data_IF_150791150128
#
_entry.id   IF_150791150128
#
_cell.length_a   1.000
_cell.length_b   1.000
_cell.length_c   1.000
_cell.angle_alpha   90.00
_cell.angle_beta   90.00
_cell.angle_gamma   90.00
#
_symmetry.space_group_name_H-M   'P 1'
#
loop_
_entity.id
_entity.type
_entity.pdbx_description
1 polymer ?
#
# COMPACT_ATOMS: atom_id res chain seq x y z
N UNK A 1 -54.66 -45.10 1.31
CA UNK A 1 -53.55 -45.96 2.61
C UNK A 1 -52.03 -46.16 1.30
N UNK A 2 -51.10 -45.90 0.10
CA UNK A 2 -50.45 -45.60 -0.25
C UNK A 2 -49.14 -44.21 0.26
N UNK A 3 -49.61 -43.25 0.13
CA UNK A 3 -49.02 -42.11 0.34
C UNK A 3 -48.86 -42.01 2.29
N UNK A 4 -48.79 -42.49 2.59
CA UNK A 4 -48.58 -42.47 3.83
C UNK A 4 -47.44 -43.14 4.49
N UNK A 5 -47.35 -44.51 3.81
CA UNK A 5 -46.27 -45.69 4.14
C UNK A 5 -44.87 -44.89 3.48
N UNK A 6 -45.12 -44.23 2.27
CA UNK A 6 -44.09 -43.59 1.64
C UNK A 6 -43.39 -42.78 2.49
N UNK A 7 -44.01 -41.35 3.10
CA UNK A 7 -43.54 -40.97 3.45
C UNK A 7 -43.16 -41.29 5.06
N UNK A 8 -43.22 -42.40 5.41
CA UNK A 8 -42.70 -43.23 6.44
C UNK A 8 -41.47 -43.90 6.97
N UNK A 9 -41.02 -44.34 5.27
CA UNK A 9 -39.72 -44.96 4.64
C UNK A 9 -38.66 -43.84 4.24
N UNK A 10 -39.26 -42.50 3.96
CA UNK A 10 -38.17 -41.67 3.91
C UNK A 10 -38.05 -40.90 4.78
N UNK A 11 -38.48 -40.56 5.85
CA UNK A 11 -38.45 -39.73 7.61
C UNK A 11 -37.35 -41.63 7.86
N UNK A 12 -37.77 -42.44 7.84
CA UNK A 12 -37.00 -43.77 8.52
C UNK A 12 -35.04 -43.75 7.97
N UNK A 13 -35.24 -43.44 6.86
CA UNK A 13 -34.54 -43.38 5.55
C UNK A 13 -33.70 -42.12 5.78
N UNK A 14 -34.17 -40.89 6.03
CA UNK A 14 -33.80 -39.90 6.79
C UNK A 14 -32.81 -39.66 7.90
N UNK A 15 -33.26 -40.67 9.04
CA UNK A 15 -33.18 -40.97 10.27
C UNK A 15 -31.90 -41.82 10.73
N UNK A 16 -31.76 -42.69 9.36
CA UNK A 16 -30.54 -43.98 9.64
C UNK A 16 -29.47 -42.63 8.78
N UNK A 17 -29.55 -42.21 8.41
CA UNK A 17 -28.34 -41.21 7.81
C UNK A 17 -28.09 -40.16 8.66
N UNK A 18 -28.53 -40.23 9.66
CA UNK A 18 -28.13 -39.60 10.83
C UNK A 18 -27.68 -40.11 11.73
N UNK A 19 -26.00 -40.30 11.15
CA UNK A 19 -24.83 -40.68 12.68
C UNK A 19 -24.54 -39.37 12.86
N UNK A 20 -24.37 -40.38 14.31
CA UNK A 20 -23.91 -39.14 15.07
C UNK A 20 -22.61 -38.36 14.50
N UNK A 21 -22.27 -37.15 14.78
CA UNK A 21 -21.15 -37.03 13.75
C UNK A 21 -20.11 -36.81 15.19
N UNK A 22 -19.58 -37.53 15.75
CA UNK A 22 -18.87 -37.92 17.36
C UNK A 22 -17.88 -36.86 16.85
N UNK A 23 -18.46 -35.56 16.77
CA UNK A 23 -17.51 -34.43 17.10
C UNK A 23 -16.26 -34.84 18.50
N UNK A 24 -15.24 -35.53 17.57
CA UNK A 24 -14.45 -35.93 18.66
C UNK A 24 -13.56 -33.95 18.39
N UNK A 25 -13.95 -33.86 20.25
CA UNK A 25 -13.40 -32.35 19.88
C UNK A 25 -12.01 -31.88 20.04
N UNK A 26 -11.14 -32.91 19.69
CA UNK A 26 -9.48 -32.35 19.17
C UNK A 26 -9.62 -32.18 17.76
N UNK A 27 -9.06 -31.06 17.36
CA UNK A 27 -8.13 -30.87 15.90
C UNK A 27 -6.98 -31.46 16.12
N UNK A 28 -6.55 -31.75 15.05
CA UNK A 28 -5.36 -33.24 14.60
C UNK A 28 -4.23 -31.92 14.10
N UNK A 29 -5.07 -30.96 14.10
CA UNK A 29 -3.49 -29.61 13.70
C UNK A 29 -2.79 -29.04 14.60
N UNK A 30 -3.44 -29.23 15.99
CA UNK A 30 -3.59 -28.62 17.32
C UNK A 30 -2.90 -29.59 18.29
N UNK A 31 -1.56 -28.66 18.82
CA UNK A 31 -1.37 -29.50 19.78
C UNK A 31 -0.47 -30.55 19.63
N UNK A 32 -1.35 -32.17 20.36
CA UNK A 32 -0.63 -33.34 20.20
C UNK A 32 -1.81 -34.14 18.92
N UNK A 33 -2.73 -33.36 18.49
CA UNK A 33 -3.19 -33.71 17.05
C UNK A 33 -4.57 -34.58 18.14
N UNK A 34 -5.11 -35.97 17.53
CA UNK A 34 -6.46 -36.72 18.67
C UNK A 34 -5.40 -36.98 19.41
N UNK A 35 -4.23 -37.03 20.16
CA UNK A 35 -4.14 -37.30 21.54
C UNK A 35 -4.03 -36.08 22.48
N UNK A 36 -4.35 -36.62 23.79
CA UNK A 36 -4.38 -35.57 24.90
C UNK A 36 -3.01 -35.64 25.45
N UNK A 37 -2.12 -34.55 25.43
CA UNK A 37 -0.65 -34.13 25.54
C UNK A 37 -0.01 -35.17 27.12
N UNK A 38 -1.28 -34.94 28.04
CA UNK A 38 -1.54 -35.60 29.50
C UNK A 38 -1.29 -36.93 29.35
N UNK A 39 -1.99 -37.43 28.50
CA UNK A 39 -2.12 -38.98 27.99
C UNK A 39 -0.53 -39.52 27.61
N UNK A 40 -0.25 -38.55 26.45
CA UNK A 40 1.13 -38.66 25.90
C UNK A 40 2.35 -39.01 26.55
N UNK A 41 2.30 -37.75 27.71
CA UNK A 41 3.27 -38.53 29.09
C UNK A 41 3.23 -39.21 30.46
N UNK A 42 1.71 -39.63 29.83
CA UNK A 42 1.48 -40.65 31.27
C UNK A 42 1.44 -39.79 32.81
N UNK A 43 0.77 -38.63 32.34
CA UNK A 43 0.25 -37.65 33.99
C UNK A 43 -0.88 -37.33 34.07
N UNK A 44 -1.08 -37.72 34.86
CA UNK A 44 -2.99 -37.06 35.12
C UNK A 44 -2.68 -35.51 35.75
N UNK A 45 -3.70 -35.06 34.86
CA UNK A 45 -3.72 -33.66 34.81
C UNK A 45 -4.43 -32.37 36.26
N UNK A 46 -4.83 -33.61 37.32
CA UNK A 46 -5.05 -32.78 38.26
C UNK A 46 -3.77 -32.39 39.38
N UNK A 47 -2.51 -33.95 39.06
CA UNK A 47 -1.52 -34.26 39.59
C UNK A 47 -0.21 -33.55 39.29
N UNK A 48 -0.28 -32.36 38.25
CA UNK A 48 0.50 -32.09 37.52
C UNK A 48 1.69 -31.30 38.12
N UNK A 49 2.67 -31.91 38.07
CA UNK A 49 4.06 -30.97 38.64
C UNK A 49 5.15 -30.92 37.82
N UNK A 50 5.64 -29.73 37.50
CA UNK A 50 6.72 -29.47 36.70
C UNK A 50 8.41 -30.43 36.99
N UNK A 51 8.32 -30.49 38.27
CA UNK A 51 9.42 -31.19 38.62
C UNK A 51 9.06 -32.75 37.90
N UNK A 52 8.07 -33.46 37.84
CA UNK A 52 7.79 -34.83 37.36
C UNK A 52 7.85 -34.77 35.88
N UNK A 53 7.19 -33.92 35.28
CA UNK A 53 7.03 -33.43 33.90
C UNK A 53 8.34 -33.67 33.14
N UNK A 54 9.55 -32.82 33.75
CA UNK A 54 10.90 -33.64 32.74
C UNK A 54 11.47 -34.30 33.30
N UNK A 55 11.17 -35.69 34.07
CA UNK A 55 11.71 -36.34 34.39
C UNK A 55 11.05 -37.58 33.70
N UNK A 56 9.69 -38.18 33.35
CA UNK A 56 8.87 -38.64 32.52
C UNK A 56 9.27 -38.11 31.01
N UNK A 57 9.15 -36.82 30.88
CA UNK A 57 9.71 -36.74 29.32
C UNK A 57 11.19 -37.28 29.15
N UNK A 58 12.15 -36.72 29.96
CA UNK A 58 13.83 -37.87 29.70
C UNK A 58 13.60 -39.05 29.30
N UNK A 59 12.54 -39.73 30.02
CA UNK A 59 12.61 -41.09 30.25
C UNK A 59 12.31 -41.50 29.11
N UNK A 60 10.82 -40.96 28.63
CA UNK A 60 9.84 -41.30 27.73
C UNK A 60 11.25 -40.74 25.88
N UNK A 61 11.70 -40.05 25.95
CA UNK A 61 12.42 -39.66 25.25
C UNK A 61 13.67 -40.49 24.59
N UNK A 62 14.30 -40.74 25.89
CA UNK A 62 15.08 -42.25 25.79
C UNK A 62 14.56 -43.57 25.30
N UNK A 63 13.18 -43.64 25.49
CA UNK A 63 13.09 -45.28 25.20
C UNK A 63 12.51 -44.75 23.49
N UNK A 64 11.76 -43.65 23.01
CA UNK A 64 11.14 -43.23 21.52
C UNK A 64 12.24 -42.98 21.10
N UNK A 65 13.57 -42.98 21.26
CA UNK A 65 14.79 -42.28 20.28
C UNK A 65 15.34 -42.80 19.16
N UNK A 66 15.30 -42.62 18.06
CA UNK A 66 15.10 -42.95 16.55
C UNK A 66 16.15 -43.82 16.38
N UNK A 67 17.74 -43.10 17.33
CA UNK A 67 19.33 -43.85 17.27
C UNK A 67 19.24 -45.12 17.74
N UNK A 68 18.17 -45.84 19.02
CA UNK A 68 17.72 -46.64 19.82
C UNK A 68 17.21 -47.98 19.21
N UNK A 69 16.76 -47.74 17.91
CA UNK A 69 16.36 -48.55 17.07
C UNK A 69 17.02 -49.29 15.72
N UNK A 70 17.00 -50.04 14.96
CA UNK A 70 18.10 -50.59 13.94
C UNK A 70 16.89 -50.75 12.41
N UNK A 71 16.06 -50.82 13.02
CA UNK A 71 14.98 -51.20 11.58
C UNK A 71 14.23 -49.85 11.01
N UNK A 72 14.96 -50.02 10.13
CA UNK A 72 13.84 -48.42 9.31
C UNK A 72 12.52 -48.56 9.68
N UNK A 73 11.47 -49.77 9.33
CA UNK A 73 10.53 -49.21 9.82
C UNK A 73 9.86 -48.52 10.95
N UNK A 74 10.87 -49.14 11.97
CA UNK A 74 10.31 -48.77 13.48
C UNK A 74 10.98 -47.57 13.92
N UNK A 75 12.18 -47.02 13.01
CA UNK A 75 12.30 -45.54 13.03
C UNK A 75 11.83 -44.63 13.17
N UNK A 76 10.69 -45.14 11.90
CA UNK A 76 9.72 -44.09 11.39
C UNK A 76 8.70 -43.87 12.45
N UNK A 77 8.39 -44.88 12.83
CA UNK A 77 7.25 -44.94 14.24
C UNK A 77 7.98 -44.28 15.31
N UNK A 78 9.04 -44.64 15.74
CA UNK A 78 10.10 -43.91 16.82
C UNK A 78 10.23 -42.54 16.79
N UNK A 79 10.66 -42.07 15.30
CA UNK A 79 10.45 -40.90 15.22
C UNK A 79 9.25 -40.06 15.26
N UNK A 80 7.86 -40.74 14.45
CA UNK A 80 6.49 -40.05 15.12
C UNK A 80 6.44 -40.47 16.23
N UNK A 81 6.22 -41.14 17.26
CA UNK A 81 6.37 -40.86 18.72
C UNK A 81 7.13 -40.21 19.51
N UNK A 82 8.07 -39.95 18.96
CA UNK A 82 8.95 -39.09 19.65
C UNK A 82 8.75 -37.38 19.38
N UNK A 83 7.92 -36.70 18.28
CA UNK A 83 7.87 -35.57 17.89
C UNK A 83 6.27 -35.70 18.97
N UNK A 84 5.38 -36.82 19.03
CA UNK A 84 4.18 -36.15 19.63
C UNK A 84 4.71 -36.05 21.25
N UNK A 85 5.84 -36.58 21.82
CA UNK A 85 5.91 -36.73 23.00
C UNK A 85 7.06 -35.09 23.38
N UNK A 86 7.56 -35.03 22.41
CA UNK A 86 8.00 -33.62 22.39
C UNK A 86 6.61 -32.40 22.03
N UNK A 87 6.02 -32.42 21.84
CA UNK A 87 5.13 -31.75 21.31
C UNK A 87 4.08 -31.78 22.67
N UNK A 88 3.32 -32.70 23.40
CA UNK A 88 3.14 -32.56 24.81
C UNK A 88 4.05 -32.01 25.65
N UNK A 89 5.43 -32.30 25.55
CA UNK A 89 6.19 -31.65 27.08
C UNK A 89 6.59 -29.60 26.63
N UNK A 90 6.31 -29.71 25.31
CA UNK A 90 6.68 -27.85 25.19
C UNK A 90 5.37 -27.21 25.29
N UNK A 91 4.37 -28.30 25.13
CA UNK A 91 2.79 -27.72 25.59
C UNK A 91 2.21 -27.39 26.78
N UNK A 92 2.97 -28.27 28.10
CA UNK A 92 2.63 -28.42 29.36
C UNK A 92 3.79 -27.59 30.03
N UNK A 93 5.25 -27.84 29.20
CA UNK A 93 5.88 -27.20 30.27
C UNK A 93 6.21 -25.43 30.40
N UNK A 94 5.39 -25.10 29.51
CA UNK A 94 5.09 -23.50 29.84
C UNK A 94 3.64 -23.17 30.29
N UNK A 95 3.89 -22.31 31.44
CA UNK A 95 2.56 -22.13 32.39
C UNK A 95 1.61 -21.19 31.53
N UNK A 96 1.77 -20.47 30.18
CA UNK A 96 0.65 -20.18 29.15
C UNK A 96 0.19 -20.87 28.63
N UNK A 97 0.87 -21.75 27.95
CA UNK A 97 0.73 -22.64 26.75
C UNK A 97 -0.50 -23.68 27.36
N UNK A 98 0.31 -24.25 28.67
CA UNK A 98 -1.08 -25.14 29.26
C UNK A 98 -2.00 -24.90 29.71
N UNK A 99 -2.28 -23.30 30.38
CA UNK A 99 -3.33 -22.61 30.43
C UNK A 99 -3.90 -22.67 29.21
N UNK A 100 -3.68 -22.25 28.03
CA UNK A 100 -4.62 -22.66 27.03
C UNK A 100 -4.78 -23.83 26.05
N UNK A 101 -4.31 -24.71 26.32
CA UNK A 101 -4.27 -26.54 26.43
C UNK A 101 -5.22 -26.68 27.31
N UNK A 102 -5.39 -26.56 28.51
CA UNK A 102 -5.88 -26.83 29.79
C UNK A 102 -7.94 -26.01 29.05
N UNK A 103 -7.91 -25.21 28.50
CA UNK A 103 -8.89 -24.19 28.59
C UNK A 103 -9.30 -24.53 26.63
N UNK A 104 -8.73 -25.29 26.00
CA UNK A 104 -9.13 -26.27 24.58
C UNK A 104 -9.60 -27.35 25.02
N UNK A 105 -9.05 -27.87 26.43
CA UNK A 105 -9.40 -29.13 26.79
C UNK A 105 -11.24 -28.87 27.69
N UNK A 106 -11.30 -27.99 28.00
CA UNK A 106 -12.71 -27.73 28.70
C UNK A 106 -13.88 -27.14 28.00
N UNK A 107 -13.26 -26.28 26.33
CA UNK A 107 -13.91 -25.92 25.74
C UNK A 107 -13.72 -26.26 24.02
N UNK A 108 -14.42 -27.18 24.10
CA UNK A 108 -14.05 -27.59 22.73
C UNK A 108 -14.30 -27.20 21.49
N UNK A 109 -16.03 -26.54 21.83
CA UNK A 109 -16.73 -25.78 21.53
C UNK A 109 -16.09 -24.64 21.00
N UNK A 110 -15.33 -23.81 21.63
CA UNK A 110 -14.52 -22.56 21.12
C UNK A 110 -13.53 -23.08 20.14
N UNK A 111 -13.83 -23.32 18.65
CA UNK A 111 -13.07 -23.62 18.02
C UNK A 111 -12.14 -23.05 17.27
N UNK A 112 -12.54 -21.70 17.22
CA UNK A 112 -11.95 -20.16 16.25
C UNK A 112 -10.80 -19.84 17.62
N UNK A 113 -11.61 -19.78 18.74
CA UNK A 113 -10.38 -19.12 20.19
C UNK A 113 -9.50 -20.29 20.19
N UNK A 114 -9.48 -21.21 20.38
CA UNK A 114 -8.74 -22.39 20.60
C UNK A 114 -7.42 -22.29 19.27
N UNK A 115 -7.75 -22.11 18.08
CA UNK A 115 -6.75 -22.00 17.15
C UNK A 115 -6.35 -20.63 17.61
N UNK A 116 -6.80 -19.60 17.82
CA UNK A 116 -6.24 -18.30 17.40
C UNK A 116 -5.40 -18.25 18.62
N UNK A 117 -5.16 -18.71 19.64
CA UNK A 117 -4.55 -19.20 21.05
C UNK A 117 -2.97 -19.90 20.32
N UNK A 118 -3.61 -20.83 19.96
CA UNK A 118 -2.61 -21.35 19.64
C UNK A 118 -1.54 -20.86 18.80
N UNK A 119 -2.38 -20.51 17.56
CA UNK A 119 -1.38 -19.62 16.61
C UNK A 119 -1.05 -18.44 17.00
N UNK A 120 -1.14 -17.70 17.99
CA UNK A 120 -0.64 -16.67 18.30
C UNK A 120 0.52 -16.81 19.22
N UNK A 121 0.39 -18.09 19.78
CA UNK A 121 1.69 -17.92 20.52
C UNK A 121 3.09 -18.83 19.90
N UNK A 122 2.58 -19.78 18.99
CA UNK A 122 3.75 -20.12 17.65
C UNK A 122 4.17 -19.17 16.66
N UNK A 123 3.12 -18.03 16.15
CA UNK A 123 3.81 -17.35 14.97
C UNK A 123 3.70 -15.79 14.94
N UNK A 124 3.13 -15.66 16.30
CA UNK A 124 3.03 -14.03 16.68
C UNK A 124 4.57 -13.53 17.02
N UNK A 125 5.57 -12.63 15.87
CA UNK A 125 6.48 -11.76 16.13
C UNK A 125 6.89 -11.65 17.80
N UNK A 126 7.51 -12.03 18.28
CA UNK A 126 7.59 -10.91 19.67
C UNK A 126 8.73 -9.37 19.46
N UNK A 127 8.13 -8.95 18.16
CA UNK A 127 8.48 -7.69 17.75
C UNK A 127 6.76 -6.89 17.68
N UNK A 128 6.63 -5.69 18.18
CA UNK A 128 5.72 -5.18 17.81
C UNK A 128 5.30 -4.37 16.53
N UNK A 129 4.49 -5.33 15.80
CA UNK A 129 4.71 -4.73 14.24
C UNK A 129 4.61 -3.50 14.10
N UNK A 130 4.15 -2.37 14.92
CA UNK A 130 3.76 -1.28 14.84
C UNK A 130 4.99 -0.76 14.91
N UNK A 131 6.49 -0.60 15.51
CA UNK A 131 7.65 -0.33 15.48
C UNK A 131 7.92 -1.17 14.08
N UNK A 132 8.03 -2.02 13.92
CA UNK A 132 8.11 -2.76 12.01
C UNK A 132 7.69 -1.87 10.95
N UNK A 133 6.49 -1.00 11.01
CA UNK A 133 5.59 -0.30 10.22
C UNK A 133 6.17 1.23 10.18
N UNK A 134 6.48 1.65 11.64
CA UNK A 134 7.00 2.89 11.50
C UNK A 134 8.39 2.72 11.11
N UNK A 135 9.45 2.16 11.31
CA UNK A 135 11.01 1.83 10.69
C UNK A 135 10.81 1.40 9.01
N UNK A 136 9.33 0.99 8.28
CA UNK A 136 9.56 0.44 6.99
C UNK A 136 8.78 2.56 6.42
N UNK A 137 8.17 2.91 6.97
CA UNK A 137 8.20 4.26 6.67
C UNK A 137 8.77 5.26 6.66
N UNK A 138 10.23 4.92 7.79
CA UNK A 138 11.01 6.10 8.22
C UNK A 138 11.96 5.97 6.43
N UNK A 139 12.14 4.16 6.44
CA UNK A 139 13.29 4.06 5.35
C UNK A 139 12.77 4.42 4.28
N UNK A 140 11.51 4.35 3.59
CA UNK A 140 10.61 4.75 2.79
C UNK A 140 10.73 6.36 2.31
N UNK A 141 10.11 6.95 3.29
CA UNK A 141 10.37 8.47 3.39
C UNK A 141 12.14 9.01 3.17
N UNK A 142 12.89 7.78 3.64
CA UNK A 142 14.62 8.66 3.64
C UNK A 142 14.81 8.54 1.98
N UNK A 143 14.27 7.37 1.74
CA UNK A 143 15.22 7.09 -0.19
C UNK A 143 13.99 8.12 -0.86
N UNK A 144 12.60 8.44 -0.50
CA UNK A 144 12.26 9.52 -1.25
C UNK A 144 12.87 10.96 -1.37
N UNK A 145 13.08 10.97 0.02
CA UNK A 145 13.90 12.39 -0.18
C UNK A 145 15.11 12.24 -0.83
N UNK A 146 16.13 11.04 -0.68
CA UNK A 146 17.55 11.00 -1.12
C UNK A 146 17.43 10.82 -2.91
N UNK A 147 15.81 10.53 -3.02
CA UNK A 147 15.72 9.99 -5.01
C UNK A 147 15.04 11.28 -5.55
N UNK A 148 14.63 12.61 -4.56
CA UNK A 148 14.16 13.55 -4.78
C UNK A 148 15.06 14.59 -4.76
N UNK A 149 15.76 14.33 -4.69
CA UNK A 149 17.23 15.60 -3.99
C UNK A 149 17.98 15.31 -5.42
N UNK A 150 18.58 13.70 -5.83
CA UNK A 150 18.92 12.97 -6.73
C UNK A 150 18.15 13.89 -8.45
N UNK A 151 17.04 13.43 -7.81
CA UNK A 151 16.03 13.96 -9.46
C UNK A 151 16.53 15.33 -9.86
N UNK A 152 16.37 16.38 -8.74
CA UNK A 152 16.46 18.16 -8.67
C UNK A 152 18.18 18.18 -9.41
N UNK A 153 18.95 17.57 -8.59
CA UNK A 153 20.40 17.88 -9.19
C UNK A 153 20.34 17.22 -10.37
N UNK A 154 19.66 16.69 -10.89
CA UNK A 154 20.07 16.28 -12.65
C UNK A 154 19.39 17.23 -13.16
N UNK A 155 17.77 17.63 -12.86
CA UNK A 155 17.52 18.78 -13.47
C UNK A 155 18.28 19.91 -13.67
N UNK A 156 18.86 20.10 -12.83
CA UNK A 156 19.47 21.49 -12.84
C UNK A 156 20.89 21.29 -13.63
N UNK A 157 21.22 20.22 -13.48
CA UNK A 157 22.80 20.05 -14.77
C UNK A 157 22.17 20.10 -15.74
N UNK A 158 20.95 19.28 -16.06
CA UNK A 158 20.52 19.21 -17.48
C UNK A 158 20.31 20.19 -18.39
N UNK A 159 19.33 21.30 -16.97
CA UNK A 159 19.40 22.81 -17.62
C UNK A 159 20.86 23.55 -17.80
N UNK A 160 21.50 23.37 -16.96
CA UNK A 160 22.95 24.06 -17.19
C UNK A 160 23.79 23.83 -18.88
N UNK A 161 23.01 22.53 -19.11
CA UNK A 161 23.84 21.85 -20.95
C UNK A 161 22.88 22.99 -21.74
N UNK A 162 21.85 22.79 -21.50
CA UNK A 162 20.78 23.40 -22.68
C UNK A 162 20.92 24.68 -22.44
N UNK A 163 21.36 25.26 -24.18
CA UNK A 163 21.50 26.47 -23.98
C UNK A 163 20.56 27.34 -24.07
N UNK A 164 19.29 27.19 -24.25
CA UNK A 164 18.17 28.41 -24.03
C UNK A 164 17.85 28.74 -21.98
N UNK A 165 18.26 27.55 -21.51
CA UNK A 165 18.16 27.87 -20.00
C UNK A 165 19.36 28.76 -19.78
N UNK A 166 20.60 28.34 -19.84
CA UNK A 166 21.67 29.33 -19.71
C UNK A 166 21.96 30.61 -20.54
N UNK A 167 21.14 30.95 -21.38
CA UNK A 167 21.53 32.13 -21.99
C UNK A 167 20.14 33.43 -21.32
N UNK A 168 19.09 32.43 -21.14
CA UNK A 168 18.41 33.09 -19.90
C UNK A 168 19.42 33.42 -18.74
N UNK A 169 19.51 32.71 -17.49
CA UNK A 169 20.65 32.74 -16.67
C UNK A 169 21.58 34.00 -16.81
N UNK A 170 22.29 33.93 -18.05
CA UNK A 170 23.23 34.78 -17.88
C UNK A 170 22.53 36.42 -18.40
N UNK A 171 21.52 36.34 -19.30
CA UNK A 171 20.88 37.60 -19.47
C UNK A 171 20.85 38.25 -17.88
N UNK A 172 20.10 37.68 -17.37
CA UNK A 172 19.22 38.01 -16.17
C UNK A 172 20.53 38.30 -14.96
N UNK A 173 21.14 37.40 -15.30
CA UNK A 173 22.97 37.48 -14.34
C UNK A 173 23.50 39.06 -14.31
N UNK A 174 22.96 39.70 -15.79
CA UNK A 174 24.02 40.67 -16.40
C UNK A 174 22.68 42.10 -15.89
N UNK A 175 21.92 41.58 -16.14
CA UNK A 175 20.78 42.49 -15.15
C UNK A 175 20.59 42.53 -13.58
N UNK A 176 20.84 41.32 -12.98
CA UNK A 176 21.41 42.00 -11.61
C UNK A 176 22.83 42.69 -11.44
N UNK A 177 23.54 42.62 -12.25
CA UNK A 177 25.36 43.17 -12.21
C UNK A 177 25.56 42.13 -11.77
N UNK A 178 25.46 40.92 -11.87
CA UNK A 178 26.19 40.06 -10.58
C UNK A 178 27.54 39.47 -11.78
N UNK A 179 26.92 39.15 -13.17
CA UNK A 179 27.86 39.16 -14.14
C UNK A 179 27.99 40.35 -15.50
N UNK A 180 29.12 40.15 -15.76
CA UNK A 180 29.81 41.09 -16.87
C UNK A 180 30.20 40.18 -18.11
N UNK A 181 29.55 41.23 -19.17
CA UNK A 181 30.03 40.79 -20.55
C UNK A 181 31.11 41.47 -20.96
N UNK A 182 32.58 40.55 -21.57
CA UNK A 182 33.20 41.60 -22.62
C UNK A 182 32.34 42.51 -23.78
N UNK A 183 33.04 43.41 -24.28
CA UNK A 183 33.10 43.58 -25.32
C UNK A 183 32.62 43.36 -26.16
N UNK A 184 32.80 41.92 -26.47
CA UNK A 184 33.09 40.65 -27.25
C UNK A 184 31.95 40.10 -27.31
N UNK A 185 30.92 40.51 -26.13
CA UNK A 185 29.56 39.47 -25.83
C UNK A 185 30.00 38.13 -25.12
N UNK A 186 31.69 38.13 -24.73
CA UNK A 186 31.81 36.73 -23.59
C UNK A 186 31.91 36.93 -22.05
N UNK A 187 31.29 36.17 -21.48
CA UNK A 187 31.07 36.58 -20.03
C UNK A 187 32.78 36.86 -19.77
N UNK A 188 32.99 37.95 -18.84
CA UNK A 188 34.33 38.41 -18.17
C UNK A 188 34.90 37.27 -17.37
N UNK A 189 35.80 37.09 -17.10
CA UNK A 189 36.37 36.08 -15.74
C UNK A 189 36.74 36.98 -14.98
N UNK A 190 35.59 37.27 -14.09
CA UNK A 190 35.97 37.67 -12.52
C UNK A 190 37.32 36.79 -11.52
N UNK A 191 38.45 37.88 -10.76
CA UNK A 191 38.59 36.81 -10.35
C UNK A 191 38.17 36.67 -8.54
N UNK A 192 37.80 35.23 -8.22
CA UNK A 192 37.86 34.93 -7.01
C UNK A 192 36.02 34.23 -7.47
N UNK A 193 35.26 34.62 -8.00
CA UNK A 193 34.00 34.11 -8.62
C UNK A 193 33.87 33.42 -9.89
N UNK A 194 33.19 32.09 -9.49
CA UNK A 194 32.89 31.06 -10.56
C UNK A 194 31.51 31.69 -11.45
N UNK A 195 31.66 31.86 -12.53
CA UNK A 195 30.31 32.28 -13.23
C UNK A 195 29.43 30.86 -13.43
N UNK A 196 30.20 29.71 -13.74
CA UNK A 196 29.34 28.53 -13.63
C UNK A 196 28.36 28.61 -12.76
N UNK A 197 29.01 28.68 -11.00
CA UNK A 197 27.84 28.43 -9.81
C UNK A 197 27.19 29.64 -9.65
N UNK A 198 27.39 30.84 -10.13
CA UNK A 198 26.49 31.55 -10.52
C UNK A 198 25.57 31.44 -11.31
N UNK A 199 25.65 31.22 -12.88
CA UNK A 199 24.89 30.47 -13.41
C UNK A 199 23.93 29.47 -12.72
N UNK A 200 24.44 28.75 -12.18
CA UNK A 200 23.42 27.44 -11.65
C UNK A 200 22.59 27.62 -10.50
N UNK A 201 23.33 28.93 -9.73
CA UNK A 201 22.27 29.86 -8.50
C UNK A 201 21.20 29.96 -9.36
N UNK A 202 21.15 31.44 -10.32
CA UNK A 202 20.03 32.14 -11.04
C UNK A 202 19.33 30.65 -11.83
N UNK A 203 19.62 29.69 -12.10
CA UNK A 203 19.00 28.61 -12.76
C UNK A 203 18.02 28.46 -11.71
N UNK A 204 18.70 27.40 -10.59
CA UNK A 204 17.99 27.10 -8.92
C UNK A 204 16.91 28.24 -9.01
N UNK A 205 16.85 29.56 -8.78
CA UNK A 205 16.34 30.17 -8.44
C UNK A 205 14.93 30.93 -9.47
N UNK A 206 15.53 30.75 -10.60
CA UNK A 206 14.69 30.82 -11.92
C UNK A 206 13.52 30.03 -12.39
N UNK A 207 13.93 28.72 -12.42
CA UNK A 207 13.39 26.74 -12.33
C UNK A 207 12.27 26.67 -11.67
N UNK A 208 11.19 27.45 -12.04
CA UNK A 208 9.94 27.03 -11.19
C UNK A 208 9.20 25.31 -11.68
N UNK A 209 10.73 24.19 -10.90
CA UNK A 209 10.57 23.05 -10.53
C UNK A 209 9.34 22.24 -10.51
N UNK A 210 8.11 21.91 -11.24
CA UNK A 210 6.87 21.08 -10.66
C UNK A 210 7.26 19.89 -11.09
N UNK A 211 6.29 18.81 -10.11
CA UNK A 211 6.31 17.54 -9.90
C UNK A 211 7.44 16.63 -9.66
N UNK A 212 8.04 15.46 -10.28
CA UNK A 212 8.81 14.72 -10.09
C UNK A 212 10.67 15.07 -9.95
N UNK A 213 11.04 16.47 -10.20
CA UNK A 213 11.91 17.10 -10.38
C UNK A 213 11.90 18.40 -9.25
N UNK A 214 10.70 18.69 -8.66
CA UNK A 214 10.47 19.82 -7.95
C UNK A 214 11.77 19.71 -6.37
N UNK A 215 11.86 20.71 -5.93
CA UNK A 215 13.01 20.42 -4.54
C UNK A 215 12.87 19.68 -3.82
N UNK A 216 13.45 19.50 -3.04
CA UNK A 216 13.59 17.93 -2.11
C UNK A 216 12.72 19.16 -0.82
N UNK A 217 11.56 18.67 -0.44
CA UNK A 217 10.98 18.57 0.76
C UNK A 217 10.41 18.02 1.45
N UNK A 218 10.72 17.75 3.05
CA UNK A 218 10.34 17.26 4.16
C UNK A 218 8.80 16.58 4.23
N UNK A 219 8.12 17.80 3.56
CA UNK A 219 6.62 17.83 3.59
C UNK A 219 5.77 16.84 2.39
N UNK A 220 6.74 16.70 1.53
CA UNK A 220 5.99 15.32 0.21
C UNK A 220 6.72 13.91 1.04
N UNK A 221 7.03 13.69 1.54
CA UNK A 221 8.00 12.72 2.78
C UNK A 221 6.29 11.88 2.83
N UNK A 222 5.84 10.50 2.80
CA UNK A 222 5.21 9.36 3.10
C UNK A 222 5.08 9.93 4.71
N UNK A 223 6.31 10.03 5.51
CA UNK A 223 6.13 10.24 6.87
C UNK A 223 5.73 10.91 7.09
N UNK A 224 5.76 12.46 6.75
CA UNK A 224 5.00 13.98 7.06
C UNK A 224 3.61 13.63 6.51
N UNK A 225 3.25 13.08 5.41
CA UNK A 225 1.84 12.85 4.97
C UNK A 225 1.51 12.22 6.24
N UNK A 226 1.64 10.85 6.51
CA UNK A 226 1.08 10.09 7.54
C UNK A 226 0.61 11.10 9.02
N UNK A 227 1.75 12.36 9.07
CA UNK A 227 1.41 12.48 10.62
C UNK A 227 0.05 13.63 10.52
N UNK A 228 -0.07 14.48 8.78
CA UNK A 228 -0.82 15.34 8.53
C UNK A 228 -1.99 14.80 8.37
N UNK A 229 -2.39 13.33 8.35
CA UNK A 229 -3.51 12.24 7.70
C UNK A 229 -4.73 12.33 8.33
N UNK A 230 -4.49 12.50 9.78
CA UNK A 230 -5.72 12.51 10.29
C UNK A 230 -6.08 14.36 10.34
N UNK A 231 -5.36 15.35 10.33
CA UNK A 231 -5.86 16.60 10.32
C UNK A 231 -6.51 16.84 9.04
N UNK A 232 -6.05 16.40 7.67
CA UNK A 232 -6.30 16.47 6.52
C UNK A 232 -7.54 16.42 6.36
N UNK A 233 -7.75 15.45 6.72
CA UNK A 233 -9.05 13.89 6.93
C UNK A 233 -10.10 15.10 7.79
N UNK A 234 -9.78 15.05 9.05
CA UNK A 234 -10.56 16.24 10.04
C UNK A 234 -11.26 17.35 8.69
N UNK A 235 -10.18 18.09 8.75
CA UNK A 235 -10.70 18.80 8.07
C UNK A 235 -11.51 19.17 6.58
N UNK A 236 -11.13 18.07 5.84
CA UNK A 236 -12.16 17.59 4.74
C UNK A 236 -13.34 16.97 5.40
N UNK A 237 -13.41 16.54 6.68
CA UNK A 237 -15.27 16.04 7.16
C UNK A 237 -15.77 16.92 7.37
N UNK A 238 -14.86 18.11 8.13
CA UNK A 238 -15.87 19.62 8.63
C UNK A 238 -16.56 20.05 7.16
N UNK A 239 -15.42 20.32 6.13
CA UNK A 239 -15.92 20.71 5.07
C UNK A 239 -16.88 20.26 4.48
N UNK A 240 -16.83 18.62 4.43
CA UNK A 240 -17.79 17.72 3.26
C UNK A 240 -19.32 17.92 4.42
N UNK A 241 -18.91 18.02 5.73
CA UNK A 241 -20.52 18.25 6.54
C UNK A 241 -21.19 18.80 6.16
N UNK A 242 -20.16 20.04 6.11
CA UNK A 242 -20.87 22.01 5.83
C UNK A 242 -21.37 21.64 4.31
N UNK A 243 -20.60 21.01 3.45
CA UNK A 243 -21.26 21.03 2.19
C UNK A 243 -22.41 20.35 2.01
N UNK A 244 -22.48 18.94 2.40
CA UNK A 244 -23.85 18.25 2.80
C UNK A 244 -24.93 19.05 3.29
N UNK A 245 -24.42 19.75 4.30
CA UNK A 245 -25.87 20.82 5.25
C UNK A 245 -25.45 21.79 4.30
N UNK A 246 -25.00 22.30 3.40
CA UNK A 246 -25.30 23.67 2.75
C UNK A 246 -25.80 23.57 1.83
N UNK A 247 -25.81 22.33 1.25
CA UNK A 247 -26.17 22.12 -0.67
C UNK A 247 -27.63 21.19 -0.70
N UNK A 248 -27.34 19.96 0.28
CA UNK A 248 -28.31 18.91 -0.04
C UNK A 248 -29.18 19.10 1.12
N UNK A 249 -29.30 19.47 2.31
CA UNK A 249 -30.18 20.06 3.18
C UNK A 249 -30.94 20.88 2.54
N UNK A 250 -30.51 22.24 2.33
CA UNK A 250 -30.84 23.43 2.80
C UNK A 250 -31.07 24.44 1.25
N UNK A 251 -30.67 23.18 0.81
CA UNK A 251 -30.70 23.64 -1.19
C UNK A 251 -30.52 24.93 -1.64
N UNK A 252 -29.57 25.85 -1.06
CA UNK A 252 -28.73 26.98 -0.87
C UNK A 252 -28.18 26.93 -2.46
N UNK A 253 -28.20 27.89 -3.16
CA UNK A 253 -27.17 27.82 -4.48
C UNK A 253 -25.82 27.65 -4.00
N UNK A 254 -25.41 27.67 -5.76
CA UNK A 254 -23.91 27.52 -5.04
C UNK A 254 -23.00 28.98 -4.78
N UNK A 255 -22.23 29.09 -4.14
CA UNK A 255 -21.45 30.12 -4.20
C UNK A 255 -20.40 29.93 -5.09
N UNK A 256 -19.45 31.22 -5.47
CA UNK A 256 -18.69 31.02 -6.37
C UNK A 256 -17.73 30.28 -6.05
N UNK A 257 -17.15 30.16 -4.39
CA UNK A 257 -16.03 29.20 -4.22
C UNK A 257 -16.76 27.95 -4.64
N UNK A 258 -17.60 27.94 -4.28
CA UNK A 258 -18.37 26.43 -4.88
C UNK A 258 -18.48 25.44 -6.02
N UNK A 259 -19.08 26.88 -7.54
CA UNK A 259 -18.70 26.94 -8.32
C UNK A 259 -17.37 26.79 -8.93
N UNK A 260 -16.43 26.98 -8.68
CA UNK A 260 -14.85 26.84 -8.70
C UNK A 260 -14.33 25.43 -8.28
N UNK A 261 -15.05 25.21 -7.05
CA UNK A 261 -14.27 23.85 -6.78
C UNK A 261 -14.84 23.07 -7.56
N UNK A 262 -16.52 23.11 -8.13
CA UNK A 262 -16.68 21.84 -8.67
C UNK A 262 -15.94 22.06 -10.51
N UNK A 263 -15.85 23.31 -10.85
CA UNK A 263 -15.29 23.14 -12.21
C UNK A 263 -14.04 22.51 -11.99
N UNK A 264 -13.16 22.77 -10.99
CA UNK A 264 -11.79 22.49 -10.93
C UNK A 264 -11.75 20.85 -10.52
N UNK A 265 -12.79 20.43 -10.10
CA UNK A 265 -13.16 18.91 -10.02
C UNK A 265 -13.30 18.65 -11.51
N UNK A 266 -14.26 19.07 -12.06
CA UNK A 266 -14.30 18.14 -13.73
C UNK A 266 -13.17 18.17 -14.71
N UNK A 267 -12.45 19.81 -14.15
CA UNK A 267 -11.34 19.52 -14.96
C UNK A 267 -10.25 18.68 -14.37
N UNK A 268 -10.05 17.87 -13.44
CA UNK A 268 -9.05 17.28 -12.94
C UNK A 268 -7.58 17.60 -12.59
N UNK A 269 -7.76 19.11 -12.12
CA UNK A 269 -6.67 20.03 -11.88
C UNK A 269 -6.32 19.88 -10.47
N UNK A 270 -5.02 19.95 -10.24
CA UNK A 270 -4.79 20.64 -8.75
C UNK A 270 -4.73 21.50 -8.23
N UNK A 271 -5.32 21.81 -7.07
CA UNK A 271 -5.00 23.02 -6.46
C UNK A 271 -4.47 24.25 -6.93
N UNK A 272 -2.47 23.63 -7.20
CA UNK A 272 -1.91 24.51 -7.50
C UNK A 272 -1.78 24.79 -9.30
N UNK A 273 -2.42 24.34 -10.21
CA UNK A 273 -2.45 24.27 -11.09
C UNK A 273 -3.82 25.23 -11.65
N UNK A 274 -5.18 24.91 -10.69
CA UNK A 274 -6.14 25.84 -11.58
C UNK A 274 -5.54 27.09 -9.88
N UNK A 275 -4.91 27.40 -9.68
CA UNK A 275 -4.90 28.49 -9.02
C UNK A 275 -3.67 29.64 -9.80
N UNK A 276 -3.19 28.72 -10.72
CA UNK A 276 -1.82 29.43 -11.65
C UNK A 276 -2.10 29.95 -12.96
N UNK A 277 -3.78 29.59 -13.10
CA UNK A 277 -4.70 30.19 -14.00
C UNK A 277 -5.29 31.82 -13.90
N UNK A 278 -5.05 32.24 -14.48
CA UNK A 278 -5.57 33.72 -14.79
C UNK A 278 -6.55 34.10 -14.42
N UNK A 279 -7.18 34.89 -13.67
CA UNK A 279 -8.18 35.78 -12.82
C UNK A 279 -9.57 35.65 -14.02
N UNK A 280 -9.62 36.12 -15.61
CA UNK A 280 -9.87 36.07 -16.21
C UNK A 280 -10.14 34.86 -17.04
N UNK A 281 -9.29 33.76 -16.87
CA UNK A 281 -9.62 32.36 -17.27
C UNK A 281 -10.96 31.97 -16.35
N UNK A 282 -10.60 32.11 -15.02
CA UNK A 282 -11.83 31.89 -14.09
C UNK A 282 -13.37 32.27 -14.45
N UNK A 283 -12.96 33.47 -14.76
CA UNK A 283 -14.38 34.31 -14.96
C UNK A 283 -15.30 33.74 -16.19
N UNK A 284 -13.74 33.35 -17.55
CA UNK A 284 -14.81 32.69 -18.59
C UNK A 284 -15.55 31.66 -18.19
N UNK A 285 -14.92 30.41 -17.31
CA UNK A 285 -15.35 29.67 -16.96
C UNK A 285 -16.72 30.03 -15.99
N UNK A 286 -16.81 30.42 -15.39
CA UNK A 286 -17.81 31.15 -14.38
C UNK A 286 -18.92 31.59 -15.59
N UNK A 287 -18.52 32.24 -16.03
CA UNK A 287 -19.39 32.96 -17.17
C UNK A 287 -19.99 31.37 -18.25
N UNK A 288 -19.85 30.72 -18.40
CA UNK A 288 -20.11 29.51 -19.66
C UNK A 288 -20.79 28.71 -18.33
N UNK A 289 -21.01 28.73 -17.22
CA UNK A 289 -21.45 27.98 -16.02
C UNK A 289 -21.15 26.29 -16.30
N UNK A 290 -19.86 26.21 -16.06
CA UNK A 290 -18.76 24.98 -16.30
C UNK A 290 -18.32 24.22 -14.49
N UNK A 291 -19.13 24.65 -14.17
CA UNK A 291 -20.13 23.99 -12.91
C UNK A 291 -21.18 23.10 -13.18
N UNK A 292 -21.97 23.18 -13.96
CA UNK A 292 -22.80 22.19 -14.77
C UNK A 292 -22.46 21.20 -15.43
N UNK A 293 -22.47 19.91 -15.09
CA UNK A 293 -21.77 18.87 -15.82
C UNK A 293 -22.05 18.64 -17.15
N UNK A 294 -23.44 19.28 -17.66
CA UNK A 294 -23.80 18.84 -19.39
C UNK A 294 -23.28 20.40 -19.56
N UNK A 295 -23.10 21.08 -19.57
CA UNK A 295 -22.16 22.57 -19.86
C UNK A 295 -20.56 21.96 -20.16
N UNK A 296 -20.46 21.67 -19.04
CA UNK A 296 -18.65 21.24 -19.01
C UNK A 296 -18.57 19.91 -19.86
N UNK A 297 -19.33 18.95 -20.33
CA UNK A 297 -19.04 17.66 -21.38
C UNK A 297 -19.08 18.67 -22.80
N UNK A 298 -20.05 19.59 -23.04
CA UNK A 298 -20.26 20.30 -24.30
C UNK A 298 -19.04 20.79 -24.82
N UNK A 299 -18.48 21.95 -23.81
CA UNK A 299 -17.82 22.79 -23.42
C UNK A 299 -16.25 21.74 -23.78
N UNK A 300 -15.72 20.81 -23.23
CA UNK A 300 -14.79 19.93 -23.56
C UNK A 300 -14.74 19.27 -24.60
N UNK A 301 -16.00 18.74 -25.48
CA UNK A 301 -16.20 17.86 -26.67
C UNK A 301 -15.65 19.15 -27.62
N UNK A 302 -15.56 20.28 -27.28
CA UNK A 302 -15.83 21.58 -28.43
C UNK A 302 -13.64 21.72 -28.25
N UNK A 303 -13.18 22.01 -27.09
CA UNK A 303 -11.94 22.27 -26.91
C UNK A 303 -11.10 20.78 -27.36
N UNK A 304 -11.65 19.86 -27.33
CA UNK A 304 -11.08 18.55 -27.50
C UNK A 304 -10.91 18.77 -29.09
N UNK A 305 -12.44 18.60 -30.13
CA UNK A 305 -12.30 18.64 -31.29
C UNK A 305 -11.35 20.32 -31.67
N UNK A 306 -11.36 21.23 -31.14
CA UNK A 306 -10.54 22.65 -31.70
C UNK A 306 -9.10 21.94 -31.70
N UNK A 307 -8.84 21.44 -30.04
CA UNK A 307 -7.16 21.02 -30.31
C UNK A 307 -6.78 19.33 -31.22
N UNK A 308 -7.97 18.87 -31.80
CA UNK A 308 -7.93 17.70 -32.48
C UNK A 308 -7.24 18.50 -34.22
N UNK A 309 -8.59 19.47 -34.41
CA UNK A 309 -8.05 20.30 -35.37
C UNK A 309 -6.93 21.24 -35.77
N UNK A 310 -6.26 21.78 -34.69
CA UNK A 310 -4.99 22.51 -34.88
C UNK A 310 -3.88 21.21 -35.20
N UNK A 311 -3.76 20.18 -34.08
CA UNK A 311 -3.05 19.02 -34.44
C UNK A 311 -3.20 18.32 -35.94
N UNK A 312 -4.44 18.60 -36.80
CA UNK A 312 -4.49 18.00 -37.67
C UNK A 312 -3.79 19.41 -38.89
N UNK A 313 -3.83 20.65 -38.72
CA UNK A 313 -3.62 21.29 -39.54
C UNK A 313 -1.91 21.45 -39.45
N UNK A 314 -1.54 21.16 -38.14
CA UNK A 314 0.07 21.12 -37.66
C UNK A 314 0.91 20.09 -38.38
N UNK A 315 1.94 20.53 -39.22
CA UNK A 315 3.00 20.01 -40.11
C UNK A 315 3.03 18.40 -39.38
N UNK A 316 3.84 18.63 -38.37
CA UNK A 316 3.69 17.60 -37.22
C UNK A 316 3.23 16.39 -37.68
N UNK A 317 1.50 16.15 -37.53
CA UNK A 317 0.92 15.62 -37.27
C UNK A 317 0.71 14.84 -38.89
N UNK A 318 0.46 16.16 -39.95
CA UNK A 318 0.01 15.54 -41.19
C UNK A 318 2.00 14.83 -41.27
N UNK A 319 2.64 14.69 -41.17
CA UNK A 319 3.79 14.13 -41.21
C UNK A 319 4.01 12.63 -40.40
N UNK A 320 3.36 12.83 -38.91
CA UNK A 320 3.41 11.69 -38.28
C UNK A 320 1.92 10.43 -39.03
N UNK A 321 1.40 11.44 -39.31
CA UNK A 321 0.53 10.26 -40.23
C UNK A 321 0.80 9.60 -41.31
N UNK A 322 1.68 10.56 -42.20
CA UNK A 322 2.33 9.83 -43.40
C UNK A 322 3.46 8.63 -42.71
N UNK A 323 4.01 8.52 -42.10
CA UNK A 323 4.75 7.72 -40.97
C UNK A 323 3.69 6.49 -40.99
N UNK A 324 3.04 7.05 -40.29
CA UNK A 324 2.12 5.65 -39.87
C UNK A 324 1.11 4.95 -40.82
N UNK A 325 1.03 5.57 -42.16
CA UNK A 325 0.67 5.22 -43.24
C UNK A 325 2.09 4.03 -43.86
N UNK A 326 3.09 4.69 -43.81
CA UNK A 326 4.42 3.78 -44.13
C UNK A 326 4.89 3.10 -43.81
N UNK A 327 4.49 2.53 -42.52
CA UNK A 327 5.63 2.03 -41.70
C UNK A 327 4.48 0.69 -41.28
N UNK A 328 3.90 0.30 -41.86
CA UNK A 328 2.70 -0.32 -42.12
C UNK A 328 1.98 -0.74 -40.18
N UNK A 329 0.95 -1.22 -39.86
CA UNK A 329 0.67 -1.80 -38.43
C UNK A 329 1.25 -2.98 -38.35
N UNK A 330 2.33 -3.09 -37.57
CA UNK A 330 3.62 -4.40 -36.81
C UNK A 330 2.00 -4.76 -35.91
N UNK A 331 0.69 -5.38 -36.73
CA UNK A 331 0.05 -6.50 -35.82
C UNK A 331 0.87 -7.34 -35.06
N UNK A 332 1.21 -7.74 -33.90
CA UNK A 332 1.49 -8.78 -33.33
C UNK A 332 0.60 -9.59 -33.12
N UNK A 333 0.02 -10.15 -33.74
CA UNK A 333 -0.68 -10.98 -34.08
C UNK A 333 -0.67 -12.15 -35.39
N UNK A 334 -0.26 -13.30 -34.90
CA UNK A 334 -0.06 -14.53 -36.15
C UNK A 334 1.61 -14.26 -37.09
N UNK A 335 2.64 -15.07 -35.94
CA UNK A 335 3.05 -16.15 -36.74
C UNK A 335 3.94 -16.86 -35.58
N UNK A 336 3.75 -17.74 -35.15
CA UNK A 336 4.17 -19.29 -34.59
C UNK A 336 3.41 -20.34 -34.55
#
# INVERSE_FOLDING_TARGET
MYLLGRIHAHILIFLYFCEPVLSVGFAEELYCGLENCYDVLEINRDEFDRSKLSKIYRNLAKKYHPDRVKDKAAKVEAEARFRVIATAYETLKDEQTRTDYDYYLDHPEERFYNYYQYYRRRVIPKVDVRLVILGTIFCISLFQYFSAKQKYSEAISYAMTVGKFRNIAISTGVERGVLELDSKGKLKKIRGKNNEDIIRSIIEENMDVRGGYAKESIYDTLMWQCIILPYTLYNYLVWYLKWVFKYWIKREEYDEVAKLYLIRKYLGLSESQFNCMSEAEHEDMLAQELWIDENFKKWKAEKDAEEQEKLARSGRYKRYKRYLKNAGTISFVDED
#
